data_IF_182358608845
#
_entry.id   IF_182358608845
#
_cell.length_a   1.000
_cell.length_b   1.000
_cell.length_c   1.000
_cell.angle_alpha   90.00
_cell.angle_beta   90.00
_cell.angle_gamma   90.00
#
_symmetry.space_group_name_H-M   'P 1'
#
loop_
_entity.id
_entity.type
_entity.pdbx_description
1 polymer ?
#
# COMPACT_ATOMS: atom_id res chain seq x y z
N UNK A 1 0.10 2.64 -9.66
CA UNK A 1 -0.51 1.14 -10.66
C UNK A 1 -1.81 1.81 -11.00
N UNK A 2 -2.35 1.89 -12.18
CA UNK A 2 -3.50 2.04 -12.90
C UNK A 2 -4.73 1.11 -12.43
N UNK A 3 -4.38 -0.19 -12.70
CA UNK A 3 -5.04 -1.38 -12.12
C UNK A 3 -5.98 -0.87 -10.88
N UNK A 4 -5.05 -0.35 -9.77
CA UNK A 4 -5.52 -0.13 -8.50
C UNK A 4 -6.61 1.33 -8.54
N UNK A 5 -5.57 2.37 -8.78
CA UNK A 5 -6.93 3.14 -8.92
C UNK A 5 -7.86 3.79 -9.82
N UNK A 6 -7.90 2.72 -10.81
CA UNK A 6 -9.76 2.36 -11.35
C UNK A 6 -10.47 1.33 -10.89
N UNK A 7 -9.72 1.10 -9.50
CA UNK A 7 -10.72 0.36 -8.32
C UNK A 7 -11.85 1.48 -7.91
N UNK A 8 -13.15 0.31 -7.67
CA UNK A 8 -14.16 1.15 -6.74
C UNK A 8 -13.53 1.83 -5.17
N UNK A 9 -14.08 3.06 -5.05
CA UNK A 9 -13.47 3.38 -3.75
C UNK A 9 -12.36 4.30 -3.33
N UNK A 10 -10.96 3.51 -4.34
CA UNK A 10 -10.01 4.14 -4.53
C UNK A 10 -9.36 5.60 -4.55
N UNK A 11 -9.56 6.12 -3.23
CA UNK A 11 -8.87 7.86 -3.42
C UNK A 11 -7.68 8.08 -3.69
N UNK A 12 -6.34 7.04 -2.95
CA UNK A 12 -4.99 6.87 -3.14
C UNK A 12 -4.78 6.08 -3.16
N UNK A 13 -3.45 5.89 -3.82
CA UNK A 13 -2.54 5.06 -3.83
C UNK A 13 -1.48 5.18 -4.50
N UNK A 14 -0.32 4.85 -3.64
CA UNK A 14 1.22 4.90 -4.05
C UNK A 14 2.43 4.81 -3.52
N UNK A 15 3.80 4.91 -3.80
CA UNK A 15 5.12 4.08 -3.18
C UNK A 15 4.92 5.40 -2.94
N UNK A 16 6.31 5.26 -1.69
CA UNK A 16 6.33 6.51 -0.85
C UNK A 16 7.93 5.63 0.16
N UNK A 17 8.73 6.82 0.14
CA UNK A 17 10.02 6.06 0.74
C UNK A 17 10.73 7.09 1.29
N UNK A 18 11.55 7.66 2.76
CA UNK A 18 12.14 8.39 3.06
C UNK A 18 12.25 9.40 2.92
N UNK A 19 11.98 10.14 3.41
CA UNK A 19 12.32 11.66 2.83
C UNK A 19 13.55 12.00 3.19
N UNK A 20 14.44 12.77 2.18
CA UNK A 20 15.52 13.08 2.71
C UNK A 20 15.90 14.35 3.38
N UNK A 21 16.68 14.07 4.09
CA UNK A 21 16.31 15.62 5.08
C UNK A 21 15.20 15.53 6.43
N UNK A 22 14.68 14.35 6.46
CA UNK A 22 13.70 14.80 7.35
C UNK A 22 13.73 14.24 8.59
N UNK A 23 13.09 14.98 9.62
CA UNK A 23 13.11 14.33 11.05
C UNK A 23 12.68 12.79 11.51
N UNK A 24 13.25 12.48 12.47
CA UNK A 24 12.60 10.76 12.71
C UNK A 24 13.46 9.79 12.20
N UNK A 25 13.17 9.05 12.71
CA UNK A 25 13.36 7.53 12.71
C UNK A 25 12.79 7.13 11.11
N UNK A 26 14.41 6.55 10.03
CA UNK A 26 13.92 6.13 8.40
C UNK A 26 14.04 4.56 8.72
N UNK A 27 13.26 4.10 7.28
CA UNK A 27 13.00 2.97 7.38
C UNK A 27 14.35 2.02 6.42
N UNK A 28 15.10 2.64 5.62
CA UNK A 28 16.12 2.58 5.55
C UNK A 28 15.96 2.43 3.49
N UNK A 29 17.40 2.32 2.78
CA UNK A 29 17.28 2.17 1.34
C UNK A 29 16.46 1.26 1.09
N UNK A 30 16.25 0.25 1.93
CA UNK A 30 15.50 -0.68 1.01
C UNK A 30 14.49 -1.33 1.16
N UNK A 31 13.49 -0.16 1.96
CA UNK A 31 12.43 -0.34 2.43
C UNK A 31 11.37 0.88 1.77
N UNK A 32 10.14 0.48 1.39
CA UNK A 32 9.52 1.37 0.65
C UNK A 32 7.90 1.00 1.70
N UNK A 33 7.35 2.63 1.07
CA UNK A 33 5.40 2.31 1.87
C UNK A 33 5.17 2.77 0.69
N UNK A 34 3.75 1.57 1.03
CA UNK A 34 2.54 1.91 0.33
C UNK A 34 1.86 2.39 0.78
N UNK A 35 1.18 4.06 0.69
CA UNK A 35 0.08 4.67 1.03
C UNK A 35 -1.33 4.79 0.17
N UNK A 36 -2.21 4.17 0.83
CA UNK A 36 -3.48 3.98 0.20
C UNK A 36 -4.67 4.73 1.02
N UNK A 37 -5.85 5.40 0.29
CA UNK A 37 -7.02 5.42 1.29
C UNK A 37 -8.17 4.91 0.34
N UNK A 38 -9.02 4.63 1.18
CA UNK A 38 -10.32 4.02 0.54
C UNK A 38 -11.52 4.57 0.93
N UNK A 39 -12.60 4.56 0.40
CA UNK A 39 -14.01 5.15 0.70
C UNK A 39 -14.41 4.35 2.28
N UNK A 40 -14.27 3.03 2.01
CA UNK A 40 -14.76 2.46 2.79
C UNK A 40 -13.21 0.85 3.51
N UNK A 41 -14.14 0.41 4.47
CA UNK A 41 -13.28 -0.97 4.86
C UNK A 41 -13.53 -2.26 3.37
N UNK A 42 -14.86 -1.80 3.08
CA UNK A 42 -15.17 -2.80 2.16
C UNK A 42 -14.53 -2.90 0.83
N UNK A 43 -14.07 -1.68 0.59
CA UNK A 43 -13.61 -1.18 -0.71
C UNK A 43 -12.04 -1.67 -0.73
N UNK A 44 -11.45 -1.53 0.51
CA UNK A 44 -10.19 -1.70 0.83
C UNK A 44 -10.50 -3.68 0.72
N UNK A 45 -11.11 -4.11 1.35
CA UNK A 45 -10.82 -5.53 1.30
C UNK A 45 -11.49 -6.31 0.03
N UNK A 46 -12.37 -5.58 -0.53
CA UNK A 46 -12.47 -5.94 -1.87
C UNK A 46 -11.02 -5.40 -3.11
N UNK A 47 -10.03 -4.81 -3.01
CA UNK A 47 -8.81 -4.40 -3.85
C UNK A 47 -8.11 -5.48 -3.14
N UNK A 48 -8.00 -5.91 -1.99
CA UNK A 48 -7.18 -7.16 -1.64
C UNK A 48 -7.27 -8.58 -2.11
N UNK A 49 -8.51 -8.67 -2.14
CA UNK A 49 -9.11 -9.44 -2.82
C UNK A 49 -9.28 -9.96 -4.43
N UNK A 50 -8.65 -8.91 -5.34
CA UNK A 50 -8.83 -8.44 -6.41
C UNK A 50 -7.58 -9.73 -6.99
N UNK A 51 -8.16 -9.91 -8.24
CA UNK A 51 -7.18 -10.79 -9.28
C UNK A 51 -5.51 -10.01 -9.53
N UNK A 52 -5.41 -9.09 -9.75
CA UNK A 52 -4.23 -8.45 -10.03
C UNK A 52 -3.02 -7.69 -8.62
N UNK A 53 -3.97 -8.11 -7.60
CA UNK A 53 -2.93 -8.40 -6.31
C UNK A 53 -2.93 -9.90 -6.30
N UNK A 54 -3.72 -10.23 -6.66
CA UNK A 54 -3.11 -11.58 -6.47
C UNK A 54 -1.71 -12.33 -6.93
N UNK A 55 -2.10 -11.36 -8.60
CA UNK A 55 -1.12 -11.60 -9.45
C UNK A 55 0.48 -10.84 -8.85
N UNK A 56 0.39 -9.84 -8.16
CA UNK A 56 1.27 -9.02 -7.83
C UNK A 56 1.96 -9.53 -6.75
N UNK A 57 1.13 -10.16 -5.78
CA UNK A 57 1.87 -10.71 -4.69
C UNK A 57 2.29 -11.95 -5.11
N UNK A 58 1.92 -13.14 -6.34
CA UNK A 58 2.75 -13.57 -6.78
C UNK A 58 4.10 -13.95 -7.06
N UNK A 59 4.37 -12.22 -7.83
CA UNK A 59 5.35 -11.72 -8.71
C UNK A 59 6.67 -11.26 -7.23
N UNK A 60 5.77 -10.44 -6.55
CA UNK A 60 6.87 -10.17 -5.59
C UNK A 60 6.84 -11.22 -4.13
N UNK A 61 6.54 -12.07 -4.15
CA UNK A 61 6.75 -12.80 -3.08
C UNK A 61 8.22 -13.20 -2.78
N UNK A 62 9.03 -13.24 -3.43
CA UNK A 62 10.43 -14.06 -3.84
C UNK A 62 11.07 -12.91 -4.01
N UNK A 63 10.68 -11.67 -3.48
CA UNK A 63 11.47 -10.05 -3.88
C UNK A 63 11.51 -9.31 -2.46
N UNK A 64 10.05 -9.76 -1.74
CA UNK A 64 10.28 -9.17 -0.46
C UNK A 64 10.83 -9.94 0.71
N UNK A 65 11.22 -9.51 1.54
CA UNK A 65 11.95 -10.19 2.61
C UNK A 65 10.99 -10.14 4.11
N UNK A 66 9.94 -8.59 4.10
CA UNK A 66 9.25 -8.35 5.27
C UNK A 66 8.29 -7.23 4.92
N UNK A 67 6.71 -7.73 5.44
CA UNK A 67 5.88 -7.38 4.85
C UNK A 67 5.15 -6.75 5.76
N UNK A 68 4.79 -5.25 6.28
CA UNK A 68 3.52 -5.15 7.18
C UNK A 68 2.83 -4.56 6.81
N UNK A 69 1.48 -4.58 7.05
CA UNK A 69 0.10 -4.16 6.64
C UNK A 69 -0.30 -2.94 7.88
N UNK A 70 -0.63 -1.68 8.02
CA UNK A 70 -1.44 -1.61 9.00
C UNK A 70 -2.60 -0.69 8.52
N UNK A 71 -4.19 -0.83 8.69
CA UNK A 71 -5.29 -0.26 8.19
C UNK A 71 -5.37 0.36 9.52
N UNK A 72 -5.38 1.71 8.96
CA UNK A 72 -6.21 2.96 9.96
C UNK A 72 -7.06 3.31 9.62
N UNK A 73 -8.42 3.83 10.63
CA UNK A 73 -9.19 4.91 10.15
C UNK A 73 -8.89 6.32 11.01
N UNK A 74 -9.63 7.68 10.68
CA UNK A 74 -9.86 8.81 11.23
C UNK A 74 -10.30 8.70 12.94
N UNK A 75 -8.91 9.13 13.42
CA UNK A 75 -9.02 9.19 15.15
C UNK A 75 -10.25 10.10 15.65
N UNK A 76 -10.55 11.27 15.28
CA UNK A 76 -11.46 12.06 15.73
C UNK A 76 -12.50 12.19 14.67
#
# INVERSE_FOLDING_TARGET
>A
MPAVHAEAGCIEYGPAADAEGGPGAKYGPDTFVVIEKWESLDHLKAHAASPHMAAYGAKTRDLLANREIHVLSPAA
#
